data_IF_498293568009
#
_entry.id   IF_498293568009
#
_cell.length_a   1.000
_cell.length_b   1.000
_cell.length_c   1.000
_cell.angle_alpha   90.00
_cell.angle_beta   90.00
_cell.angle_gamma   90.00
#
_symmetry.space_group_name_H-M   'P 1'
#
loop_
_entity.id
_entity.type
_entity.pdbx_description
1 polymer ?
#
# COMPACT_ATOMS: atom_id res chain seq x y z
N UNK A 1 42.35 0.53 2.71
CA UNK A 1 41.31 1.47 2.44
C UNK A 1 40.14 1.92 3.80
N UNK A 2 40.40 0.45 4.10
CA UNK A 2 39.03 1.08 5.77
C UNK A 2 39.54 2.01 6.52
N UNK A 3 40.94 2.29 6.66
CA UNK A 3 41.28 2.93 7.75
C UNK A 3 41.63 4.54 7.19
N UNK A 4 41.48 4.52 6.01
CA UNK A 4 40.78 6.51 5.30
C UNK A 4 39.67 7.04 5.51
N UNK A 5 38.69 5.65 5.51
CA UNK A 5 37.44 5.88 5.85
C UNK A 5 37.30 6.45 7.18
N UNK A 6 37.63 6.04 8.08
CA UNK A 6 37.48 6.05 9.37
C UNK A 6 37.79 7.84 9.71
N UNK A 7 38.98 7.89 9.82
CA UNK A 7 39.70 9.37 10.39
C UNK A 7 38.99 10.32 9.97
N UNK A 8 38.15 10.90 9.46
CA UNK A 8 36.85 11.68 9.36
C UNK A 8 36.00 11.91 9.98
N UNK A 9 35.52 10.71 10.20
CA UNK A 9 34.13 10.40 11.04
C UNK A 9 34.40 9.87 12.47
N UNK A 10 35.35 9.10 12.99
CA UNK A 10 35.84 8.67 14.06
C UNK A 10 34.80 9.26 15.72
N UNK A 11 34.91 10.76 15.61
CA UNK A 11 34.13 11.61 16.67
C UNK A 11 32.45 10.96 16.63
N UNK A 12 32.17 10.88 15.00
CA UNK A 12 30.46 10.82 15.13
C UNK A 12 30.27 9.40 15.02
N UNK A 13 31.22 8.51 15.35
CA UNK A 13 30.49 6.90 14.86
C UNK A 13 31.16 6.62 16.57
N UNK A 14 32.15 7.25 17.53
CA UNK A 14 32.13 6.82 18.35
C UNK A 14 31.15 7.51 19.26
N UNK A 15 30.59 8.25 19.26
CA UNK A 15 29.11 9.06 19.78
C UNK A 15 27.63 8.43 19.88
N UNK A 16 27.88 8.72 18.68
CA UNK A 16 26.60 7.60 17.68
C UNK A 16 26.17 6.36 18.43
N UNK A 17 27.21 5.36 18.50
CA UNK A 17 27.80 4.26 18.79
C UNK A 17 27.10 4.01 20.16
N UNK A 18 27.55 4.74 21.24
CA UNK A 18 27.13 5.04 22.28
C UNK A 18 25.34 4.52 22.74
N UNK A 19 24.63 4.77 21.42
CA UNK A 19 22.83 4.62 22.16
C UNK A 19 22.84 3.06 22.16
N UNK A 20 21.49 2.76 22.79
CA UNK A 20 21.04 1.47 22.96
C UNK A 20 21.15 0.48 21.41
N UNK A 21 20.74 1.60 20.40
CA UNK A 21 20.53 0.45 19.50
C UNK A 21 21.79 0.72 18.01
N UNK A 22 22.92 1.41 18.18
CA UNK A 22 23.95 1.63 17.79
C UNK A 22 23.83 2.02 16.62
N UNK A 23 24.87 1.81 16.13
CA UNK A 23 24.95 2.65 14.68
C UNK A 23 25.42 2.05 13.63
N UNK A 24 24.35 2.14 12.75
CA UNK A 24 24.93 1.82 11.65
C UNK A 24 25.47 1.70 10.17
N UNK A 25 26.55 1.15 9.79
CA UNK A 25 27.23 1.23 9.42
C UNK A 25 27.04 0.21 8.01
N UNK A 26 27.41 0.89 6.34
CA UNK A 26 27.02 -0.01 4.93
C UNK A 26 28.41 0.36 4.52
N UNK A 27 29.37 -0.82 4.86
CA UNK A 27 30.68 -0.99 4.45
C UNK A 27 30.25 -1.65 2.88
N UNK A 28 31.56 -1.73 2.54
CA UNK A 28 31.48 -2.90 0.92
C UNK A 28 31.06 -4.48 0.92
N UNK A 29 31.63 -4.50 2.02
CA UNK A 29 31.25 -6.46 2.42
C UNK A 29 29.80 -6.56 3.28
N UNK A 30 29.41 -5.09 3.45
CA UNK A 30 28.11 -5.48 4.24
C UNK A 30 27.53 -4.50 5.19
N UNK A 31 26.58 -4.68 5.70
CA UNK A 31 25.96 -3.84 7.20
C UNK A 31 26.43 -4.14 8.06
N UNK A 32 26.92 -3.51 9.35
CA UNK A 32 27.17 -3.51 10.13
C UNK A 32 26.66 -3.09 11.23
N UNK A 33 26.56 -3.04 11.99
CA UNK A 33 25.91 -2.41 13.90
C UNK A 33 27.33 -2.20 14.28
N UNK A 34 27.35 -1.15 14.49
CA UNK A 34 28.22 -1.08 15.63
C UNK A 34 27.76 -0.40 17.12
N UNK A 35 28.33 -0.80 18.34
CA UNK A 35 28.56 -0.59 19.51
C UNK A 35 29.68 -0.02 20.13
N UNK A 36 29.58 1.35 20.90
CA UNK A 36 30.73 1.65 21.66
C UNK A 36 30.38 2.10 23.21
N UNK A 37 31.30 1.53 23.90
CA UNK A 37 32.10 1.62 25.31
C UNK A 37 32.84 1.73 25.68
N UNK A 38 32.85 2.71 27.12
CA UNK A 38 33.76 3.29 27.57
C UNK A 38 34.49 2.02 28.42
N UNK A 39 35.22 2.02 28.92
CA UNK A 39 36.07 0.70 29.38
C UNK A 39 36.97 1.13 30.40
N UNK A 40 37.09 1.42 31.95
CA UNK A 40 38.40 2.00 32.46
C UNK A 40 39.94 1.47 32.18
N UNK A 41 40.69 1.62 31.86
CA UNK A 41 41.63 1.49 31.80
C UNK A 41 43.03 1.94 32.40
N UNK A 42 42.90 1.97 33.87
CA UNK A 42 44.19 2.69 34.42
C UNK A 42 44.11 4.70 34.69
N UNK A 43 45.22 5.04 34.16
CA UNK A 43 45.06 6.48 34.38
C UNK A 43 44.39 6.88 32.67
N UNK A 44 44.02 5.88 31.77
CA UNK A 44 43.02 6.12 30.77
C UNK A 44 41.73 5.54 30.79
N UNK A 45 41.26 6.36 29.78
CA UNK A 45 39.69 5.46 29.56
C UNK A 45 39.77 5.06 27.91
N UNK A 46 39.59 3.46 28.01
CA UNK A 46 39.33 3.36 26.71
C UNK A 46 38.10 2.97 26.01
N UNK A 47 37.77 3.05 24.79
CA UNK A 47 36.67 3.22 24.01
C UNK A 47 36.84 1.61 23.22
N UNK A 48 36.10 0.53 23.67
CA UNK A 48 35.98 -0.42 23.38
C UNK A 48 34.51 -0.19 21.60
N UNK A 49 34.88 -0.79 20.77
CA UNK A 49 34.20 -0.74 19.79
C UNK A 49 33.88 -2.26 19.52
N UNK A 50 32.14 -2.44 19.38
CA UNK A 50 31.94 -4.21 18.31
C UNK A 50 31.64 -3.67 17.54
N UNK A 51 31.63 -4.65 16.49
CA UNK A 51 30.96 -4.72 14.93
C UNK A 51 30.15 -5.85 14.76
N UNK A 52 29.19 -5.83 15.26
CA UNK A 52 28.48 -7.03 14.58
C UNK A 52 27.51 -6.81 13.27
N UNK A 53 27.55 -7.80 12.52
CA UNK A 53 27.38 -8.17 10.37
C UNK A 53 26.15 -8.51 11.10
N UNK A 54 25.11 -7.54 10.25
CA UNK A 54 23.76 -7.80 10.46
C UNK A 54 23.71 -7.73 8.81
N UNK A 55 24.38 -7.72 7.62
CA UNK A 55 23.67 -8.33 6.13
C UNK A 55 22.33 -9.41 6.14
N UNK A 56 22.83 -10.83 6.76
CA UNK A 56 21.72 -11.73 6.62
C UNK A 56 20.46 -11.40 7.29
N UNK A 57 20.52 -10.63 8.55
CA UNK A 57 19.41 -10.47 9.15
C UNK A 57 18.54 -9.02 8.10
N UNK A 58 19.34 -7.97 7.90
CA UNK A 58 18.70 -6.75 6.78
C UNK A 58 18.02 -7.34 5.89
N UNK A 59 18.51 -8.02 5.39
CA UNK A 59 18.67 -9.02 3.97
C UNK A 59 17.00 -9.85 3.98
N UNK A 60 16.92 -10.24 5.20
CA UNK A 60 15.87 -11.18 5.77
C UNK A 60 14.61 -10.14 6.25
N UNK A 61 15.13 -9.19 6.79
CA UNK A 61 13.86 -8.32 6.97
C UNK A 61 13.49 -7.47 6.19
N UNK A 62 14.33 -7.01 4.81
CA UNK A 62 13.68 -6.46 4.02
C UNK A 62 12.35 -7.33 2.99
N UNK A 63 13.13 -8.74 2.68
CA UNK A 63 12.36 -9.77 2.05
C UNK A 63 11.63 -10.42 2.52
N UNK A 64 11.24 -10.01 4.16
CA UNK A 64 10.13 -10.53 4.99
C UNK A 64 9.26 -9.43 4.56
N UNK A 65 9.58 -7.77 4.98
CA UNK A 65 8.67 -6.67 4.68
C UNK A 65 8.51 -6.75 3.12
N UNK A 66 9.32 -7.19 2.18
CA UNK A 66 8.61 -6.97 1.11
C UNK A 66 7.64 -8.08 0.18
N UNK A 67 7.54 -9.37 0.96
CA UNK A 67 7.02 -10.24 0.69
C UNK A 67 5.56 -10.29 1.18
N UNK A 68 5.09 -9.58 2.33
CA UNK A 68 4.17 -9.55 3.35
C UNK A 68 2.76 -9.55 2.20
N UNK A 69 1.72 -10.18 2.47
CA UNK A 69 0.47 -9.92 1.88
C UNK A 69 -0.43 -8.51 1.46
N UNK A 70 -0.60 -7.66 1.01
CA UNK A 70 -1.43 -6.51 0.99
C UNK A 70 -2.63 -7.23 0.29
N UNK A 71 -3.81 -6.74 0.49
CA UNK A 71 -5.40 -6.80 -0.22
C UNK A 71 -5.89 -5.78 -0.34
N UNK A 72 -6.15 -5.84 -1.67
CA UNK A 72 -7.11 -4.94 -2.98
C UNK A 72 -8.71 -5.70 -2.82
N UNK A 73 -9.64 -4.75 -2.89
CA UNK A 73 -10.97 -4.46 -3.49
C UNK A 73 -10.89 -3.85 -4.70
N UNK A 74 -11.35 -4.75 -5.64
CA UNK A 74 -11.89 -3.53 -6.83
C UNK A 74 -13.15 -3.13 -6.80
N UNK A 75 -14.12 -2.45 -7.29
CA UNK A 75 -15.33 -2.03 -7.51
C UNK A 75 -15.20 -1.31 -9.14
N UNK A 76 -16.45 -1.77 -9.80
CA UNK A 76 -16.75 -1.30 -11.04
C UNK A 76 -18.00 -0.24 -10.94
N UNK A 77 -17.61 1.29 -10.95
CA UNK A 77 -18.69 2.28 -10.00
C UNK A 77 -19.82 2.26 -10.87
N UNK A 78 -20.87 2.29 -10.42
CA UNK A 78 -22.43 2.40 -11.21
C UNK A 78 -22.77 0.89 -12.09
N UNK A 79 -22.02 -0.29 -11.91
CA UNK A 79 -22.05 -1.40 -12.42
C UNK A 79 -23.54 -1.77 -13.43
N UNK A 80 -24.51 -1.51 -12.29
CA UNK A 80 -25.85 -2.05 -12.77
C UNK A 80 -26.72 -0.67 -14.21
N UNK A 81 -26.04 0.76 -13.70
CA UNK A 81 -26.40 1.26 -14.66
C UNK A 81 -25.61 1.37 -15.90
N UNK A 82 -24.40 1.02 -16.06
CA UNK A 82 -23.28 1.04 -16.99
C UNK A 82 -23.78 -0.55 -17.92
N UNK A 83 -24.34 -1.46 -17.20
CA UNK A 83 -24.50 -2.35 -17.70
C UNK A 83 -26.01 -3.02 -18.04
N UNK A 84 -27.23 -2.13 -17.58
CA UNK A 84 -28.61 -2.76 -17.84
C UNK A 84 -28.97 -2.28 -19.34
N UNK A 85 -28.51 -1.38 -19.71
CA UNK A 85 -29.52 -1.54 -21.38
C UNK A 85 -27.88 -1.70 -22.50
N UNK A 86 -26.89 -2.44 -22.17
CA UNK A 86 -26.37 -3.09 -23.18
C UNK A 86 -26.65 -4.29 -23.14
N UNK A 87 -26.58 -4.59 -24.90
CA UNK A 87 -26.58 -5.99 -25.50
C UNK A 87 -25.95 -6.82 -24.72
N UNK A 88 -26.19 -8.05 -24.52
CA UNK A 88 -25.36 -9.16 -23.75
C UNK A 88 -23.96 -9.38 -24.05
N UNK A 89 -23.73 -9.28 -25.30
CA UNK A 89 -22.20 -9.28 -26.52
C UNK A 89 -21.55 -8.24 -25.84
N UNK A 90 -22.04 -7.11 -25.85
CA UNK A 90 -20.94 -5.78 -25.58
C UNK A 90 -20.90 -6.16 -24.16
N UNK A 91 -21.43 -6.27 -23.51
CA UNK A 91 -21.67 -6.95 -21.95
C UNK A 91 -20.20 -7.45 -21.85
N UNK A 92 -20.54 -8.93 -22.03
CA UNK A 92 -19.28 -9.60 -22.21
C UNK A 92 -18.40 -9.36 -22.29
N UNK A 93 -18.04 -8.54 -23.75
CA UNK A 93 -17.08 -7.92 -24.04
C UNK A 93 -15.81 -7.30 -23.39
N UNK A 94 -16.88 -6.33 -22.71
CA UNK A 94 -16.62 -5.03 -21.30
C UNK A 94 -15.69 -5.85 -20.51
N UNK A 95 -17.04 -6.80 -19.82
CA UNK A 95 -16.17 -7.58 -18.70
C UNK A 95 -14.86 -8.43 -19.07
N UNK A 96 -15.04 -8.79 -20.11
CA UNK A 96 -13.66 -9.60 -20.91
C UNK A 96 -12.38 -8.54 -20.63
N UNK A 97 -13.10 -7.38 -20.97
CA UNK A 97 -12.10 -6.24 -21.50
C UNK A 97 -11.49 -5.65 -19.72
N UNK A 98 -12.22 -5.59 -18.23
CA UNK A 98 -12.08 -5.76 -17.47
C UNK A 98 -11.04 -6.48 -16.77
N UNK A 99 -11.39 -8.04 -16.97
CA UNK A 99 -10.84 -9.24 -16.44
C UNK A 99 -9.55 -9.17 -17.02
N UNK A 100 -9.05 -8.89 -18.20
CA UNK A 100 -7.97 -9.15 -18.78
C UNK A 100 -6.80 -8.13 -17.96
N UNK A 101 -7.77 -6.45 -17.75
CA UNK A 101 -6.77 -5.29 -17.07
C UNK A 101 -6.54 -5.84 -16.07
N UNK A 102 -7.57 -6.56 -15.03
CA UNK A 102 -7.28 -6.75 -13.64
C UNK A 102 -5.93 -7.46 -13.91
N UNK A 103 -6.25 -8.91 -14.41
CA UNK A 103 -5.16 -9.93 -14.70
C UNK A 103 -3.70 -9.75 -15.48
N UNK A 104 -3.74 -8.19 -15.76
CA UNK A 104 -2.72 -8.10 -16.41
C UNK A 104 -1.38 -7.64 -15.67
N UNK A 105 -2.36 -6.60 -14.62
CA UNK A 105 -1.87 -5.39 -13.52
C UNK A 105 -1.39 -6.62 -12.44
N UNK A 106 -2.18 -7.71 -11.90
CA UNK A 106 -1.97 -8.62 -10.86
C UNK A 106 -0.50 -9.47 -11.36
N UNK A 107 -0.60 -9.86 -12.63
CA UNK A 107 0.78 -10.94 -13.31
C UNK A 107 0.33 -11.97 -12.95
N UNK A 108 1.36 -12.73 -13.40
CA UNK A 108 1.19 -14.41 -13.37
C UNK A 108 2.11 -14.91 -12.50
N UNK A 109 1.84 -14.86 -11.32
CA UNK A 109 2.67 -15.94 -10.71
C UNK A 109 2.93 -15.30 -8.69
N UNK A 110 2.74 -14.00 -8.49
CA UNK A 110 2.80 -13.06 -7.50
C UNK A 110 1.69 -12.77 -6.55
N UNK A 111 0.42 -13.31 -7.04
CA UNK A 111 -0.72 -12.70 -6.09
C UNK A 111 -1.90 -13.44 -6.97
N UNK A 112 -3.01 -13.56 -6.56
CA UNK A 112 -4.34 -13.68 -7.06
C UNK A 112 -5.30 -13.02 -7.40
N UNK A 113 -6.01 -13.23 -8.23
CA UNK A 113 -7.13 -12.15 -8.67
C UNK A 113 -8.67 -12.92 -8.54
N UNK A 114 -9.72 -12.61 -8.34
CA UNK A 114 -11.06 -13.43 -7.99
C UNK A 114 -11.76 -12.37 -8.33
N UNK A 115 -12.59 -13.08 -8.64
CA UNK A 115 -14.14 -11.86 -9.42
C UNK A 115 -14.98 -12.78 -8.24
N UNK A 116 -15.70 -11.34 -6.75
CA UNK A 116 -16.58 -12.08 -5.74
C UNK A 116 -18.09 -12.36 -5.96
N UNK A 117 -18.42 -11.04 -6.52
CA UNK A 117 -19.80 -11.00 -7.13
C UNK A 117 -19.69 -9.62 -8.99
N UNK A 118 -20.93 -9.39 -9.27
CA UNK A 118 -21.12 -8.34 -10.20
C UNK A 118 -20.21 -7.17 -10.16
N UNK A 119 -19.00 -6.76 -11.02
CA UNK A 119 -18.48 -5.86 -10.82
C UNK A 119 -17.52 -5.95 -9.80
N UNK A 120 -17.22 -6.82 -8.75
CA UNK A 120 -16.16 -6.74 -7.72
C UNK A 120 -15.32 -7.60 -8.11
N UNK A 121 -14.04 -7.30 -7.53
CA UNK A 121 -13.28 -8.25 -7.54
C UNK A 121 -12.21 -8.36 -6.20
N UNK A 122 -11.29 -9.04 -5.81
CA UNK A 122 -11.06 -9.25 -4.76
C UNK A 122 -8.95 -9.49 -5.47
N UNK A 123 -8.26 -8.96 -4.92
CA UNK A 123 -6.66 -9.53 -5.16
C UNK A 123 -5.80 -9.52 -3.90
N UNK A 124 -4.92 -10.63 -3.56
CA UNK A 124 -4.65 -10.20 -2.52
C UNK A 124 -2.59 -10.66 -3.75
N UNK A 125 -2.06 -9.75 -3.11
CA UNK A 125 -0.35 -8.94 -3.83
C UNK A 125 0.87 -9.11 -2.51
N UNK A 126 2.03 -9.58 -3.02
CA UNK A 126 3.11 -8.85 -2.22
C UNK A 126 3.13 -7.26 -2.21
N UNK A 127 3.47 -6.82 -0.82
CA UNK A 127 3.67 -5.27 -0.52
C UNK A 127 4.37 -4.69 -1.95
N UNK A 128 5.79 -5.68 -2.07
CA UNK A 128 6.50 -4.83 -3.13
C UNK A 128 5.82 -5.00 -4.67
N UNK A 129 4.90 -5.20 -4.76
CA UNK A 129 3.95 -4.67 -6.35
C UNK A 129 3.11 -4.06 -5.79
N UNK A 130 2.56 -4.22 -4.64
CA UNK A 130 1.51 -2.59 -3.87
C UNK A 130 2.40 -1.29 -4.38
N UNK A 131 3.80 -1.08 -3.87
CA UNK A 131 4.60 -0.10 -3.85
C UNK A 131 4.91 0.08 -5.92
N UNK A 132 5.25 -0.92 -6.60
CA UNK A 132 5.13 -0.64 -7.79
C UNK A 132 3.90 -0.57 -8.55
N UNK A 133 2.84 -0.72 -8.08
CA UNK A 133 1.56 0.20 -8.08
C UNK A 133 1.42 1.83 -7.91
N UNK A 134 1.76 1.77 -6.48
CA UNK A 134 1.63 3.43 -5.81
C UNK A 134 2.39 3.91 -7.29
N UNK A 135 3.49 4.03 -7.25
CA UNK A 135 4.53 4.73 -7.82
C UNK A 135 4.24 4.86 -9.84
N UNK A 136 3.48 4.11 -9.93
CA UNK A 136 2.56 4.43 -11.25
C UNK A 136 1.04 4.83 -11.13
N UNK A 137 1.19 5.27 -9.81
CA UNK A 137 -0.45 6.00 -9.69
C UNK A 137 -1.34 5.19 -9.78
N UNK A 138 -0.77 3.83 -9.62
CA UNK A 138 -2.76 3.29 -10.39
C UNK A 138 -3.36 3.15 -11.70
N UNK A 139 -2.02 2.93 -12.62
CA UNK A 139 -2.40 3.25 -14.29
C UNK A 139 -4.05 2.28 -14.44
N UNK A 140 -4.13 1.54 -13.93
CA UNK A 140 -5.39 0.49 -14.26
C UNK A 140 -5.85 1.57 -14.35
N UNK A 141 -6.55 2.66 -13.95
CA UNK A 141 -7.62 3.42 -13.50
C UNK A 141 -7.96 3.80 -15.40
N UNK A 142 -6.68 4.45 -15.56
CA UNK A 142 -7.28 4.61 -16.92
C UNK A 142 -7.09 3.77 -18.20
N UNK A 143 -6.36 2.91 -18.03
CA UNK A 143 -6.71 1.50 -18.77
C UNK A 143 -7.83 1.14 -18.61
N UNK A 144 -9.03 0.88 -17.83
CA UNK A 144 -10.26 0.81 -18.16
C UNK A 144 -11.13 1.92 -18.21
N UNK A 145 -11.02 3.08 -17.88
CA UNK A 145 -11.25 4.37 -19.12
C UNK A 145 -11.29 4.26 -20.15
N UNK A 146 -9.91 3.68 -20.45
CA UNK A 146 -9.83 3.29 -22.03
C UNK A 146 -10.51 2.24 -22.32
N UNK A 147 -11.06 1.36 -22.07
CA UNK A 147 -11.56 0.16 -22.89
C UNK A 147 -12.66 0.41 -23.78
N UNK A 148 -13.82 1.10 -23.27
CA UNK A 148 -15.01 1.95 -24.44
C UNK A 148 -15.32 3.45 -23.73
N UNK A 149 -14.60 4.54 -24.52
CA UNK A 149 -14.69 5.62 -25.02
C UNK A 149 -16.47 6.13 -24.49
N UNK A 150 -17.31 5.60 -25.57
CA UNK A 150 -18.63 5.89 -25.34
C UNK A 150 -19.14 6.03 -24.50
N UNK A 151 -18.70 4.96 -23.43
CA UNK A 151 -19.02 4.38 -22.13
C UNK A 151 -18.38 4.89 -21.09
N UNK A 152 -19.19 5.29 -19.90
CA UNK A 152 -18.63 5.85 -18.74
C UNK A 152 -18.48 4.91 -17.82
N UNK A 153 -17.22 4.66 -18.35
CA UNK A 153 -17.04 3.22 -17.48
C UNK A 153 -15.75 3.28 -16.58
N UNK A 154 -16.00 3.11 -15.23
CA UNK A 154 -14.64 3.33 -13.92
C UNK A 154 -14.81 2.43 -13.03
N UNK A 155 -13.75 2.36 -12.31
CA UNK A 155 -13.02 1.53 -11.18
C UNK A 155 -13.09 2.14 -10.11
N UNK A 156 -13.66 2.00 -8.59
CA UNK A 156 -12.81 2.20 -7.70
C UNK A 156 -11.96 1.66 -6.74
N UNK A 157 -10.58 1.57 -6.19
CA UNK A 157 -10.26 0.86 -5.83
C UNK A 157 -9.63 0.43 -4.12
N UNK A 158 -9.85 -0.10 -3.73
CA UNK A 158 -9.59 -0.21 -2.16
C UNK A 158 -8.49 -1.19 -1.91
N UNK A 159 -6.97 -0.26 -1.56
CA UNK A 159 -6.19 -1.19 -0.75
C UNK A 159 -5.85 -0.83 0.70
N UNK A 160 -5.36 -2.61 0.94
CA UNK A 160 -5.02 -2.44 2.30
C UNK A 160 -3.54 -3.06 2.58
N UNK A 161 -2.74 -2.03 3.34
CA UNK A 161 -1.36 -2.46 3.45
C UNK A 161 -0.31 -2.26 4.77
N UNK A 162 0.52 -3.08 4.70
CA UNK A 162 1.48 -3.14 6.29
C UNK A 162 0.65 -3.47 7.35
N UNK A 163 -0.51 -4.06 7.39
CA UNK A 163 -1.59 -4.55 8.13
C UNK A 163 -0.80 -5.72 8.97
N UNK A 164 -1.07 -6.25 10.63
CA UNK A 164 -0.51 -7.88 11.10
C UNK A 164 -0.90 -8.83 10.52
N UNK A 165 -2.26 -8.96 9.74
CA UNK A 165 -2.78 -10.04 9.31
C UNK A 165 -3.71 -9.61 7.66
N UNK A 166 -3.72 -10.64 7.34
CA UNK A 166 -4.39 -10.92 5.95
C UNK A 166 -5.66 -10.54 6.38
N UNK A 167 -6.76 -10.54 7.41
CA UNK A 167 -8.16 -10.08 7.63
C UNK A 167 -8.21 -8.64 8.18
N UNK A 168 -7.23 -7.95 9.06
CA UNK A 168 -6.96 -6.57 8.80
C UNK A 168 -6.50 -5.78 7.31
N UNK A 169 -6.09 -6.18 6.70
CA UNK A 169 -5.58 -6.16 5.41
C UNK A 169 -7.12 -5.56 4.54
N UNK A 170 -7.56 -7.19 4.53
CA UNK A 170 -8.81 -6.76 3.77
C UNK A 170 -10.03 -5.79 4.30
N UNK A 171 -9.83 -5.46 5.65
CA UNK A 171 -10.90 -4.60 6.47
C UNK A 171 -10.04 -3.06 6.22
N UNK A 172 -8.75 -2.98 6.02
CA UNK A 172 -8.15 -1.15 5.44
C UNK A 172 -8.60 -1.50 3.72
N UNK A 173 -8.65 -2.37 3.25
CA UNK A 173 -9.29 -2.28 1.81
C UNK A 173 -10.15 -1.56 2.06
N UNK A 174 -11.62 -2.36 2.34
CA UNK A 174 -12.86 -2.29 2.28
C UNK A 174 -12.95 -0.73 2.67
N UNK A 175 -12.25 -0.37 3.99
CA UNK A 175 -12.59 1.01 3.65
C UNK A 175 -12.18 2.39 3.35
N UNK A 176 -10.63 1.72 2.94
CA UNK A 176 -10.38 2.61 1.68
C UNK A 176 -10.98 2.62 0.59
N UNK A 177 -11.50 1.64 0.15
CA UNK A 177 -12.67 1.49 -0.82
C UNK A 177 -13.71 2.10 -0.63
N UNK A 178 -14.87 2.02 0.39
CA UNK A 178 -15.37 3.30 1.25
C UNK A 178 -15.11 4.86 0.61
N UNK A 179 -13.89 4.68 1.33
CA UNK A 179 -13.54 6.55 1.02
C UNK A 179 -13.35 6.72 -0.37
N UNK A 180 -12.77 5.93 -1.37
CA UNK A 180 -13.15 6.39 -2.98
C UNK A 180 -13.72 6.38 -3.43
N UNK A 181 -14.96 5.73 -2.89
CA UNK A 181 -16.41 6.09 -3.09
C UNK A 181 -16.96 7.31 -2.72
N UNK A 182 -16.87 7.30 -1.15
CA UNK A 182 -17.84 8.98 -0.74
C UNK A 182 -16.77 9.75 -1.21
N UNK A 183 -15.67 9.83 -2.18
CA UNK A 183 -15.27 10.90 -3.01
C UNK A 183 -15.96 11.44 -4.42
N UNK A 184 -16.39 10.42 -4.86
CA UNK A 184 -16.98 9.86 -5.97
C UNK A 184 -16.95 9.30 -6.96
N UNK A 185 -15.59 8.16 -6.39
CA UNK A 185 -15.24 6.63 -7.23
C UNK A 185 -14.33 7.27 -8.16
N UNK A 186 -13.71 6.12 -9.19
CA UNK A 186 -12.33 6.32 -10.33
C UNK A 186 -11.49 6.96 -9.82
N UNK A 187 -11.24 6.14 -8.53
CA UNK A 187 -10.27 5.95 -7.91
C UNK A 187 -9.02 5.45 -7.10
N UNK A 188 -8.29 5.33 -7.00
CA UNK A 188 -7.68 4.14 -6.03
C UNK A 188 -7.16 5.22 -4.54
N UNK A 189 -7.66 4.28 -3.20
CA UNK A 189 -7.37 4.67 -2.01
C UNK A 189 -6.44 3.79 -1.45
N UNK A 190 -5.37 3.68 -0.71
CA UNK A 190 -4.89 3.06 0.39
C UNK A 190 -4.96 3.39 1.31
N UNK A 191 -5.10 2.67 2.21
CA UNK A 191 -4.92 2.28 4.25
C UNK A 191 -3.97 1.32 4.21
N UNK A 192 -3.41 2.34 5.04
CA UNK A 192 -1.91 1.55 5.73
C UNK A 192 -2.32 2.61 7.68
N UNK A 193 -0.79 1.62 8.42
CA UNK A 193 -1.46 1.95 10.03
C UNK A 193 -1.17 3.59 9.85
N UNK A 194 -0.34 4.20 9.35
CA UNK A 194 0.01 5.48 8.77
C UNK A 194 -1.15 6.65 8.65
N UNK A 195 -2.38 5.95 7.99
CA UNK A 195 -3.58 6.80 7.20
C UNK A 195 -3.81 6.30 5.62
N UNK A 196 -4.33 7.77 4.70
CA UNK A 196 -4.87 7.35 3.65
C UNK A 196 -3.71 8.33 2.84
N UNK A 197 -4.04 7.38 1.74
CA UNK A 197 -3.14 7.60 0.50
C UNK A 197 -4.52 7.90 -0.67
N UNK A 198 -4.82 8.89 -1.60
CA UNK A 198 -5.36 8.60 -2.55
C UNK A 198 -4.35 8.66 -4.01
N UNK A 199 -5.24 8.37 -4.81
CA UNK A 199 -5.01 8.04 -6.58
C UNK A 199 -5.32 8.08 -7.67
N UNK A 200 -5.10 8.54 -8.81
CA UNK A 200 -6.50 9.08 -9.52
C UNK A 200 -7.34 10.24 -9.52
N UNK A 201 -8.15 10.21 -9.68
CA UNK A 201 -9.45 11.40 -9.35
C UNK A 201 -9.62 12.15 -10.18
N UNK A 202 -9.66 11.98 -11.79
CA UNK A 202 -10.30 13.05 -12.87
C UNK A 202 -11.79 13.66 -12.14
N UNK A 203 -11.33 14.34 -11.59
CA UNK A 203 -12.67 15.40 -11.34
C UNK A 203 -13.36 15.56 -12.45
N UNK A 204 -14.34 14.34 -12.95
CA UNK A 204 -15.65 14.91 -13.75
C UNK A 204 -16.94 15.53 -12.87
N UNK A 205 -17.19 16.79 -13.15
CA UNK A 205 -17.88 17.76 -12.43
C UNK A 205 -19.07 17.43 -12.40
N UNK A 206 -19.59 16.31 -12.11
CA UNK A 206 -21.19 15.91 -12.20
C UNK A 206 -21.23 15.29 -10.85
N UNK A 207 -21.84 16.27 -9.99
CA UNK A 207 -22.14 15.45 -8.71
C UNK A 207 -22.94 14.70 -8.77
N UNK A 208 -22.53 13.19 -8.80
CA UNK A 208 -23.28 12.37 -9.10
C UNK A 208 -23.79 12.18 -7.82
N UNK A 209 -24.86 12.75 -6.38
CA UNK A 209 -25.72 12.65 -5.53
C UNK A 209 -25.53 10.91 -5.24
N UNK A 210 -24.86 10.42 -5.00
CA UNK A 210 -24.69 9.14 -4.41
C UNK A 210 -25.81 8.43 -3.11
N UNK A 211 -26.34 7.50 -3.63
CA UNK A 211 -27.23 7.39 -2.45
C UNK A 211 -26.34 6.85 -1.09
N UNK A 212 -25.04 6.64 -1.27
CA UNK A 212 -23.75 6.15 -0.09
C UNK A 212 -23.99 7.57 0.81
N UNK A 213 -23.63 8.42 0.18
CA UNK A 213 -23.37 9.48 1.08
C UNK A 213 -24.78 10.03 1.94
N UNK A 214 -25.89 9.56 1.48
CA UNK A 214 -27.37 9.66 2.50
C UNK A 214 -27.39 8.72 3.53
N UNK A 215 -26.17 7.36 3.10
CA UNK A 215 -26.22 5.54 4.34
C UNK A 215 -25.31 5.99 5.41
N UNK A 216 -24.07 7.30 4.97
CA UNK A 216 -22.77 7.07 5.70
C UNK A 216 -23.51 8.40 6.60
N UNK A 217 -24.18 9.30 6.34
CA UNK A 217 -24.46 10.40 7.27
C UNK A 217 -25.85 10.21 8.28
N UNK A 218 -26.42 9.23 7.65
CA UNK A 218 -27.78 8.85 8.44
C UNK A 218 -27.30 7.64 9.72
N UNK A 219 -26.18 7.07 9.16
CA UNK A 219 -25.45 5.85 10.47
C UNK A 219 -24.51 6.30 11.05
N UNK A 220 -23.97 7.74 10.85
CA UNK A 220 -23.32 8.56 11.71
C UNK A 220 -23.82 9.45 12.99
N UNK A 221 -25.05 9.82 12.09
CA UNK A 221 -26.03 10.53 12.48
C UNK A 221 -26.67 9.51 13.86
N UNK A 222 -27.35 8.13 13.68
CA UNK A 222 -27.66 7.31 14.38
C UNK A 222 -27.15 6.75 15.20
N UNK A 223 -25.47 7.32 15.23
CA UNK A 223 -24.44 6.47 16.35
C UNK A 223 -24.26 7.56 17.00
N UNK A 224 -24.28 8.63 16.85
CA UNK A 224 -23.85 9.91 17.33
C UNK A 224 -25.72 10.30 18.45
N UNK A 225 -26.53 10.07 17.85
CA UNK A 225 -28.02 9.81 18.71
C UNK A 225 -27.90 8.53 19.73
N UNK A 226 -27.25 7.52 19.56
CA UNK A 226 -27.16 6.71 20.43
C UNK A 226 -26.32 6.58 21.44
N UNK A 227 -25.84 7.40 21.42
CA UNK A 227 -24.71 8.16 22.41
C UNK A 227 -24.22 8.88 22.94
N UNK A 228 -25.80 9.96 22.90
CA UNK A 228 -26.21 10.68 23.63
C UNK A 228 -27.18 10.80 24.67
N UNK A 229 -27.91 9.48 24.62
CA UNK A 229 -28.93 8.78 25.84
C UNK A 229 -28.05 7.57 26.68
#
# INVERSE_FOLDING_TARGET
EMQRSLVGSEMCIRDRARTPEGQQLNLADGVWNVHSSTVPGGSESMTLLVFNEETALRRIETEYKASRPGYMVFLVDGYDDVFSDMLDSERARLLEGINRVLEDMIGRGTGFLRRVASGRYIAVVEERHLEQYAQRGYDVLDKIRALDPSVNLSISIGIGRGAKTLREAQDMAVQALDMAQGRGGDQAAEMTPDGFTFYGGVSHGVEKRSKVRSRIVADQLVRLVKEAD
#
